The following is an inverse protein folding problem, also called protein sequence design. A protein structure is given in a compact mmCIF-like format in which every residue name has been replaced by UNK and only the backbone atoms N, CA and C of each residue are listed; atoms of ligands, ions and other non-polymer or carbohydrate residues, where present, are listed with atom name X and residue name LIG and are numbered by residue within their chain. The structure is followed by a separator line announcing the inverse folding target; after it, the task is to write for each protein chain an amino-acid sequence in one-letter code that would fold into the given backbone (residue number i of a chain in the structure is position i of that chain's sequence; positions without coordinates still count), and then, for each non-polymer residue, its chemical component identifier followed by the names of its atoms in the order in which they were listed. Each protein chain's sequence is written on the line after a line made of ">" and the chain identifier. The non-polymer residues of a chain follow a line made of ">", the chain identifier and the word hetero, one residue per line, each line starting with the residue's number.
data_IF_116386614320
#
_entry.id   IF_116386614320
#
_cell.length_a   1.000
_cell.length_b   1.000
_cell.length_c   1.000
_cell.angle_alpha   90.00
_cell.angle_beta   90.00
_cell.angle_gamma   90.00
#
_symmetry.space_group_name_H-M   'P 1'
#
loop_
_entity.id
_entity.type
_entity.pdbx_description
1 polymer ?
#
# COMPACT_ATOMS: atom_id res chain seq x y z
N UNK A 1 -0.86 0.10 -18.14
CA UNK A 1 0.02 -0.24 -16.73
C UNK A 1 0.85 1.36 -16.21
N UNK A 2 0.48 1.46 -15.44
CA UNK A 2 1.63 3.14 -14.85
C UNK A 2 2.33 2.61 -13.87
N UNK A 3 3.49 2.46 -14.23
CA UNK A 3 4.33 2.03 -13.60
C UNK A 3 5.52 2.48 -12.77
N UNK A 4 4.43 2.69 -11.78
CA UNK A 4 5.90 3.37 -10.69
C UNK A 4 5.59 2.98 -9.09
N UNK A 5 6.58 2.62 -8.61
CA UNK A 5 6.91 1.94 -7.47
C UNK A 5 7.08 3.63 -6.48
N UNK A 6 6.09 3.13 -5.34
CA UNK A 6 6.13 4.70 -4.78
C UNK A 6 5.47 4.78 -3.06
N UNK A 7 6.35 5.15 -2.34
CA UNK A 7 5.97 5.25 -0.89
C UNK A 7 4.94 6.26 -0.74
N UNK A 8 3.92 5.95 -0.22
CA UNK A 8 2.50 6.98 0.08
C UNK A 8 2.20 6.64 1.61
N UNK A 9 1.97 7.44 2.13
CA UNK A 9 1.83 7.57 3.71
C UNK A 9 0.12 7.96 3.32
N UNK A 10 -0.53 7.46 4.80
CA UNK A 10 -1.87 7.35 4.69
C UNK A 10 -2.10 7.44 5.99
N UNK A 11 -3.11 7.99 6.77
CA UNK A 11 -3.22 8.13 8.18
C UNK A 11 -4.52 7.55 8.17
N UNK A 12 -4.54 6.69 9.24
CA UNK A 12 -5.76 6.05 10.04
C UNK A 12 -6.15 6.49 11.60
N UNK A 13 -7.31 6.49 11.18
CA UNK A 13 -7.81 7.09 12.60
C UNK A 13 -8.85 5.84 13.44
N UNK A 14 -8.28 5.89 14.83
CA UNK A 14 -8.25 4.72 15.38
C UNK A 14 -9.66 5.59 16.14
N UNK A 15 -10.61 4.79 15.89
CA UNK A 15 -11.98 5.31 16.94
C UNK A 15 -12.22 4.40 17.84
N UNK A 16 -11.43 4.49 19.19
CA UNK A 16 -11.73 3.62 20.48
C UNK A 16 -13.24 3.77 21.09
N UNK A 17 -13.90 3.12 21.20
CA UNK A 17 -15.63 3.41 21.78
C UNK A 17 -16.04 3.88 22.76
N UNK A 18 -14.73 3.90 23.97
CA UNK A 18 -15.24 3.67 25.02
C UNK A 18 -14.61 5.53 26.00
N UNK A 19 -14.14 6.27 25.33
CA UNK A 19 -13.10 7.21 25.46
C UNK A 19 -13.21 8.82 25.45
N UNK A 20 -13.53 9.51 25.32
CA UNK A 20 -13.69 10.96 24.94
C UNK A 20 -12.40 11.10 24.14
N UNK A 21 -12.47 11.83 22.83
CA UNK A 21 -12.04 11.33 21.09
C UNK A 21 -10.68 11.88 21.18
N UNK A 22 -9.61 10.81 21.89
CA UNK A 22 -8.20 10.72 22.63
C UNK A 22 -8.20 10.44 20.59
N UNK A 23 -8.14 11.22 19.40
CA UNK A 23 -7.75 10.50 18.16
C UNK A 23 -6.16 10.36 18.03
N UNK A 24 -6.11 8.53 18.19
CA UNK A 24 -4.46 8.57 17.98
C UNK A 24 -4.52 8.85 16.21
N UNK A 25 -3.34 9.72 15.83
CA UNK A 25 -3.67 9.64 14.50
C UNK A 25 -1.92 8.53 14.64
N UNK A 26 -2.31 8.05 13.68
CA UNK A 26 -1.13 7.07 13.21
C UNK A 26 -0.74 7.27 11.77
N UNK A 27 0.33 7.42 11.38
CA UNK A 27 0.76 7.85 9.93
C UNK A 27 1.10 6.52 9.59
N UNK A 28 0.35 5.63 8.52
CA UNK A 28 1.10 4.33 8.54
C UNK A 28 1.42 4.31 6.74
N UNK A 29 2.52 4.06 6.33
CA UNK A 29 3.24 4.48 5.44
C UNK A 29 3.21 2.58 4.29
N UNK A 30 2.77 2.63 3.44
CA UNK A 30 2.46 2.01 2.53
C UNK A 30 3.83 2.39 0.80
N UNK A 31 3.88 0.76 0.73
CA UNK A 31 4.44 0.56 -0.58
C UNK A 31 3.61 0.37 -1.98
N UNK A 32 3.20 1.39 -2.96
CA UNK A 32 2.28 1.77 -4.10
C UNK A 32 2.98 1.05 -4.96
N UNK A 33 2.96 -0.47 -5.57
CA UNK A 33 3.63 -1.02 -6.42
C UNK A 33 2.68 -0.70 -8.24
N UNK A 34 1.49 -0.42 -7.83
CA UNK A 34 1.03 -0.10 -9.45
C UNK A 34 -0.23 0.39 -9.18
N UNK A 35 -1.12 1.24 -10.24
CA UNK A 35 -2.43 1.37 -10.46
C UNK A 35 -2.77 0.57 -11.99
N UNK A 36 -4.13 -0.27 -11.72
CA UNK A 36 -4.93 -0.86 -12.63
C UNK A 36 -6.10 0.23 -12.86
N UNK A 37 -7.06 -0.08 -13.82
CA UNK A 37 -8.09 0.33 -14.68
C UNK A 37 -9.03 -0.75 -14.04
N UNK A 38 -8.99 -1.81 -14.02
CA UNK A 38 -10.09 -2.81 -13.67
C UNK A 38 -9.30 -3.83 -12.66
N UNK A 39 -10.22 -4.05 -11.51
CA UNK A 39 -10.26 -4.87 -10.22
C UNK A 39 -9.14 -6.60 -10.93
N UNK A 40 -10.12 -6.73 -12.00
CA UNK A 40 -9.43 -8.38 -12.13
C UNK A 40 -8.27 -8.19 -12.40
N UNK A 41 -7.79 -7.00 -13.53
CA UNK A 41 -5.69 -6.55 -13.49
C UNK A 41 -5.04 -7.02 -12.03
N UNK A 42 -5.96 -6.00 -11.03
CA UNK A 42 -5.21 -5.33 -9.85
C UNK A 42 -5.58 -6.85 -9.27
N UNK A 43 -6.36 -7.68 -8.81
CA UNK A 43 -6.19 -8.97 -8.42
C UNK A 43 -4.98 -9.85 -9.02
N UNK A 44 -4.98 -9.91 -10.31
CA UNK A 44 -3.76 -10.91 -10.80
C UNK A 44 -2.68 -10.22 -10.90
N UNK A 45 -2.37 -9.27 -10.29
CA UNK A 45 -1.47 -8.78 -10.43
C UNK A 45 -0.91 -8.95 -8.63
N UNK A 46 -2.18 -9.03 -7.83
CA UNK A 46 -1.94 -9.59 -6.31
C UNK A 46 -1.56 -10.94 -5.67
N UNK A 47 -2.32 -11.27 -6.51
CA UNK A 47 -1.80 -12.66 -6.61
C UNK A 47 -0.53 -13.41 -7.05
N UNK A 48 0.29 -12.62 -8.36
CA UNK A 48 1.74 -12.47 -8.47
C UNK A 48 2.60 -12.52 -7.93
N UNK A 49 2.82 -11.43 -6.75
CA UNK A 49 2.94 -10.72 -5.70
C UNK A 49 3.13 -12.11 -4.56
N UNK A 50 4.80 -12.46 -3.83
CA UNK A 50 5.11 -12.77 -2.81
C UNK A 50 5.31 -12.24 -1.60
N UNK A 51 3.90 -10.85 -1.83
CA UNK A 51 4.12 -10.07 -0.71
C UNK A 51 2.85 -10.38 -0.07
N UNK A 52 2.40 -9.73 1.12
CA UNK A 52 0.80 -9.54 1.56
C UNK A 52 0.68 -7.65 1.32
N UNK A 53 -0.50 -8.00 0.49
CA UNK A 53 -0.73 -7.08 -0.42
C UNK A 53 -2.38 -6.88 -0.57
N UNK A 54 -2.66 -5.28 -0.70
CA UNK A 54 -4.52 -5.16 -0.89
C UNK A 54 -4.24 -4.03 -1.80
N UNK A 55 -5.68 -4.06 -1.80
CA UNK A 55 -6.08 -3.32 -3.46
C UNK A 55 -7.25 -2.30 -2.51
N UNK A 56 -6.68 -0.54 -2.97
CA UNK A 56 -7.65 -0.03 -2.58
C UNK A 56 -8.36 0.56 -3.94
N UNK A 57 -9.69 0.74 -3.91
CA UNK A 57 -10.79 1.02 -4.89
C UNK A 57 -10.53 2.83 -4.66
N UNK A 58 -9.92 3.89 -5.85
CA UNK A 58 -10.15 4.96 -6.33
C UNK A 58 -10.99 5.21 -7.11
N UNK A 59 -10.91 6.59 -6.73
CA UNK A 59 -12.07 7.30 -8.19
C UNK A 59 -12.16 7.02 -9.53
N UNK A 60 -10.73 6.57 -10.37
CA UNK A 60 -10.56 6.14 -11.39
C UNK A 60 -9.77 5.00 -11.42
N UNK A 61 -9.17 4.19 -10.59
CA UNK A 61 -7.98 3.37 -10.62
C UNK A 61 -8.54 2.81 -9.38
N UNK A 62 -8.24 0.98 -9.33
CA UNK A 62 -7.54 -0.07 -8.09
C UNK A 62 -6.36 0.61 -8.04
N UNK A 63 -5.94 1.19 -6.82
CA UNK A 63 -4.47 0.84 -6.25
C UNK A 63 -3.61 -0.18 -5.92
N UNK A 64 -2.84 -0.95 -5.98
CA UNK A 64 -2.53 -1.68 -5.36
C UNK A 64 -1.01 -1.69 -4.55
N UNK A 65 -1.46 -2.20 -3.27
CA UNK A 65 -0.45 -1.51 -2.26
C UNK A 65 0.46 -3.22 -1.11
N UNK A 66 1.74 -2.96 -1.09
CA UNK A 66 2.21 -3.98 -0.58
C UNK A 66 2.70 -3.51 1.02
N UNK A 67 2.49 -4.04 2.23
CA UNK A 67 2.95 -3.93 3.65
C UNK A 67 1.85 -2.58 3.99
N UNK A 68 1.90 -2.68 5.19
CA UNK A 68 1.73 -1.19 6.12
C UNK A 68 2.77 -1.44 7.54
N UNK A 69 3.52 0.00 7.18
CA UNK A 69 4.84 0.32 8.03
C UNK A 69 4.52 1.04 8.81
N UNK A 70 5.01 1.32 9.87
CA UNK A 70 4.90 2.29 11.17
C UNK A 70 5.63 3.61 10.94
N UNK A 71 6.74 3.42 10.18
CA UNK A 71 7.81 4.53 9.80
C UNK A 71 8.25 5.00 8.32
N UNK A 72 8.56 5.69 8.12
CA UNK A 72 9.38 5.92 6.45
C UNK A 72 10.02 5.26 5.87
N UNK A 73 11.46 4.72 7.70
CA UNK A 73 12.89 4.40 7.10
C UNK A 73 11.96 2.80 6.83
N UNK A 74 11.08 2.58 8.11
CA UNK A 74 10.86 1.07 7.30
C UNK A 74 10.26 0.61 6.28
N UNK A 75 9.29 1.29 5.63
CA UNK A 75 8.78 1.47 3.92
C UNK A 75 9.83 1.54 3.12
N UNK A 76 10.98 1.97 3.23
CA UNK A 76 12.31 2.60 2.61
C UNK A 76 13.21 1.07 2.44
N UNK A 77 13.38 0.47 3.71
CA UNK A 77 14.16 -1.02 3.56
C UNK A 77 12.99 -2.00 2.75
N UNK A 78 11.96 -2.18 3.03
CA UNK A 78 11.31 -3.23 2.11
C UNK A 78 10.79 -2.57 1.07
N UNK A 79 10.68 -1.46 0.14
CA UNK A 79 10.88 -0.43 -0.73
C UNK A 79 12.11 -1.67 -1.79
N UNK A 80 13.39 -1.59 -1.19
CA UNK A 80 14.59 -1.81 -1.44
C UNK A 80 14.88 -3.80 -2.39
N UNK A 81 13.96 -3.99 -0.76
CA UNK A 81 13.42 -5.98 -1.45
C UNK A 81 12.79 -5.94 -2.22
N UNK A 82 11.30 -4.82 -2.17
CA UNK A 82 10.78 -5.49 -3.34
C UNK A 82 11.13 -5.13 -4.47
N UNK A 83 12.00 -3.50 -4.92
CA UNK A 83 12.75 -3.61 -6.48
C UNK A 83 13.52 -4.47 -6.43
N UNK A 84 13.77 -5.26 -5.81
CA UNK A 84 14.76 -6.27 -6.35
C UNK A 84 13.86 -7.97 -6.85
N UNK A 85 12.79 -8.17 -6.19
CA UNK A 85 12.11 -8.89 -6.47
C UNK A 85 11.24 -9.12 -7.46
N UNK A 86 10.70 -7.24 -7.77
CA UNK A 86 9.68 -7.09 -8.87
C UNK A 86 10.76 -7.24 -10.19
N UNK A 87 10.06 -8.11 -10.71
CA UNK A 87 10.48 -8.95 -12.56
C UNK A 87 10.35 -7.45 -13.20
N UNK A 88 11.86 -7.03 -13.86
CA UNK A 88 11.97 -6.03 -14.67
C UNK A 88 10.35 -6.76 -15.93
N UNK A 89 9.42 -5.98 -15.60
CA UNK A 89 8.55 -6.13 -16.64
C UNK A 89 8.06 -4.97 -18.18
#
# INVERSE_FOLDING_TARGET
>A
MINSTQIYASTIYYFKEDIPPNIKYQTIYRIKIGAFLNLKNANKRKEALPYKSYILKGKRYFSLYIGEYGSLSEAIEHLSDIKKISPKA
#
